data_IF_685696315709
#
_entry.id   IF_685696315709
#
_cell.length_a   1.000
_cell.length_b   1.000
_cell.length_c   1.000
_cell.angle_alpha   90.00
_cell.angle_beta   90.00
_cell.angle_gamma   90.00
#
_symmetry.space_group_name_H-M   'P 1'
#
loop_
_entity.id
_entity.type
_entity.pdbx_description
1 polymer ?
#
# COMPACT_ATOMS: atom_id res chain seq x y z
N UNK A 1 -31.95 5.27 20.06
CA UNK A 1 -31.42 5.79 19.12
C UNK A 1 -29.45 5.35 18.70
N UNK A 2 -29.32 4.92 17.66
CA UNK A 2 -28.03 4.89 17.40
C UNK A 2 -26.96 5.89 17.62
N UNK A 3 -25.81 5.24 18.73
CA UNK A 3 -24.50 6.44 18.77
C UNK A 3 -23.17 5.37 19.39
N UNK A 4 -22.95 4.90 18.09
CA UNK A 4 -21.74 3.85 17.74
C UNK A 4 -20.47 5.04 18.27
N UNK A 5 -19.54 5.53 18.66
CA UNK A 5 -18.45 5.46 18.87
C UNK A 5 -16.95 4.86 18.89
N UNK A 6 -16.54 5.42 17.71
CA UNK A 6 -15.07 4.78 17.27
C UNK A 6 -13.87 6.29 17.69
N UNK A 7 -12.94 5.86 18.79
CA UNK A 7 -11.55 6.57 18.86
C UNK A 7 -10.75 6.13 17.92
N UNK A 8 -9.95 6.63 16.90
CA UNK A 8 -9.03 6.46 16.38
C UNK A 8 -7.94 7.23 16.71
N UNK A 9 -6.62 6.80 17.40
CA UNK A 9 -5.28 7.48 17.60
C UNK A 9 -4.29 7.10 16.65
N UNK A 10 -3.88 8.44 16.23
CA UNK A 10 -2.63 8.42 15.47
C UNK A 10 -1.43 8.81 15.77
N UNK A 11 -0.31 7.99 16.04
CA UNK A 11 1.24 8.58 16.33
C UNK A 11 1.87 8.98 14.98
N UNK A 12 2.40 10.13 14.38
CA UNK A 12 3.14 10.50 13.75
C UNK A 12 3.21 11.89 13.47
N UNK A 13 3.36 12.39 11.90
CA UNK A 13 3.36 13.50 11.67
C UNK A 13 2.44 14.66 11.57
N UNK A 14 2.22 15.58 12.66
CA UNK A 14 1.65 16.36 13.08
C UNK A 14 0.61 17.08 11.71
N UNK A 15 0.84 16.98 10.44
CA UNK A 15 0.27 17.12 9.13
C UNK A 15 -0.78 16.24 8.85
N UNK A 16 0.03 14.68 8.85
CA UNK A 16 -0.68 13.43 8.08
C UNK A 16 -1.71 13.69 9.47
N UNK A 17 -1.55 13.53 10.42
CA UNK A 17 -2.89 14.06 12.08
C UNK A 17 -3.86 14.67 11.45
N UNK A 18 -4.00 15.69 11.20
CA UNK A 18 -4.91 16.73 10.65
C UNK A 18 -5.30 16.61 9.29
N UNK A 19 -4.81 15.84 7.97
CA UNK A 19 -5.33 14.99 7.22
C UNK A 19 -6.29 13.90 7.55
N UNK A 20 -5.71 13.14 8.38
CA UNK A 20 -6.28 12.51 8.54
C UNK A 20 -7.65 12.30 9.48
N UNK A 21 -7.07 13.50 10.40
CA UNK A 21 -8.80 14.62 11.53
C UNK A 21 -9.42 15.28 10.18
N UNK A 22 -9.29 15.52 9.17
CA UNK A 22 -9.93 16.11 8.17
C UNK A 22 -10.56 15.41 6.99
N UNK A 23 -10.24 14.00 6.57
CA UNK A 23 -10.49 13.16 6.19
C UNK A 23 -12.06 12.83 6.72
N UNK A 24 -11.29 11.98 8.03
CA UNK A 24 -12.77 11.73 9.42
C UNK A 24 -13.79 12.97 9.30
N UNK A 25 -13.59 14.34 9.39
CA UNK A 25 -14.79 14.91 9.49
C UNK A 25 -15.25 14.86 8.20
N UNK A 26 -14.55 14.67 7.13
CA UNK A 26 -15.16 15.11 5.85
C UNK A 26 -16.27 13.52 5.69
N UNK A 27 -15.64 12.70 5.89
CA UNK A 27 -16.35 11.21 5.85
C UNK A 27 -17.37 10.97 7.38
N UNK A 28 -18.19 9.45 7.10
CA UNK A 28 -18.92 9.09 8.35
C UNK A 28 -17.86 8.98 9.32
N UNK A 29 -16.82 9.28 9.62
CA UNK A 29 -15.97 8.16 10.40
C UNK A 29 -15.45 9.11 11.39
N UNK A 30 -15.45 8.86 13.08
CA UNK A 30 -15.78 9.21 14.07
C UNK A 30 -14.27 9.95 14.46
N UNK A 31 -14.63 10.36 15.77
CA UNK A 31 -13.78 11.38 16.58
C UNK A 31 -12.07 10.60 16.30
N UNK A 32 -11.62 11.19 15.68
CA UNK A 32 -9.59 11.15 15.53
C UNK A 32 -9.21 11.89 16.76
N UNK A 33 -8.57 11.35 17.47
CA UNK A 33 -7.54 11.65 18.46
C UNK A 33 -6.16 11.85 17.84
N UNK A 34 -5.53 12.90 17.87
CA UNK A 34 -4.08 12.92 17.23
C UNK A 34 -2.86 13.11 19.00
N UNK A 35 -2.39 11.94 19.20
CA UNK A 35 -1.26 11.91 19.60
C UNK A 35 0.31 12.75 19.35
N UNK A 36 0.21 13.49 19.33
CA UNK A 36 1.74 14.18 19.08
C UNK A 36 2.59 14.52 19.86
N UNK A 37 4.12 13.82 19.41
CA UNK A 37 5.48 13.63 19.89
C UNK A 37 5.87 12.92 22.19
N UNK A 38 5.66 12.14 21.94
CA UNK A 38 6.27 11.47 23.31
C UNK A 38 6.62 10.04 22.81
N UNK A 39 8.23 9.92 23.70
CA UNK A 39 8.66 8.56 23.53
C UNK A 39 7.94 7.33 24.30
N UNK A 40 6.52 7.83 24.83
CA UNK A 40 5.83 6.75 25.53
C UNK A 40 4.17 7.51 25.21
N UNK A 41 3.36 6.63 23.51
CA UNK A 41 2.22 6.72 24.02
C UNK A 41 1.18 6.38 25.19
N UNK A 42 0.94 7.72 26.06
CA UNK A 42 0.29 6.96 27.01
C UNK A 42 -1.11 6.92 26.37
N UNK A 43 -1.93 5.81 26.18
CA UNK A 43 -3.38 5.82 25.92
C UNK A 43 -3.64 6.09 26.63
N UNK A 44 -4.50 6.84 27.28
CA UNK A 44 -5.14 7.30 28.45
C UNK A 44 -6.80 6.55 28.01
N UNK A 45 -7.06 5.74 28.08
CA UNK A 45 -8.53 5.13 28.06
C UNK A 45 -9.00 6.07 29.24
N UNK A 46 -9.99 6.94 29.01
CA UNK A 46 -10.74 7.39 30.32
C UNK A 46 -11.69 6.63 30.64
N UNK A 47 -11.79 6.22 32.13
CA UNK A 47 -12.40 5.51 32.85
C UNK A 47 -13.94 5.88 32.53
N UNK A 48 -14.51 4.98 32.37
CA UNK A 48 -16.25 5.16 32.71
C UNK A 48 -17.01 6.36 32.09
N UNK A 49 -16.98 6.83 31.11
CA UNK A 49 -17.89 8.25 30.26
C UNK A 49 -18.49 7.50 29.14
N UNK A 50 -17.53 6.85 29.12
CA UNK A 50 -18.10 5.90 27.39
C UNK A 50 -17.34 4.46 26.69
N UNK A 51 -18.17 3.71 27.37
CA UNK A 51 -17.48 2.42 27.08
C UNK A 51 -17.25 2.34 25.70
N UNK A 52 -16.22 2.53 24.85
CA UNK A 52 -15.49 2.08 23.72
C UNK A 52 -15.01 0.87 23.87
N UNK A 53 -15.64 0.06 23.38
CA UNK A 53 -14.65 -1.05 22.87
C UNK A 53 -13.15 -1.68 22.04
N UNK A 54 -12.25 -1.97 23.33
CA UNK A 54 -10.80 -2.04 22.41
C UNK A 54 -10.64 -2.10 21.00
N UNK A 55 -11.64 -3.47 20.77
CA UNK A 55 -11.69 -4.26 19.28
C UNK A 55 -12.34 -3.26 18.47
N UNK A 56 -13.05 -1.84 19.20
CA UNK A 56 -13.22 -0.65 18.30
C UNK A 56 -12.27 -0.12 17.39
N UNK A 57 -11.42 0.37 18.23
CA UNK A 57 -10.42 1.39 17.72
C UNK A 57 -8.91 0.66 17.18
N UNK A 58 -8.70 1.82 16.24
CA UNK A 58 -7.76 1.69 14.74
C UNK A 58 -6.56 2.56 15.64
N UNK A 59 -5.67 2.06 15.57
CA UNK A 59 -4.61 2.73 15.52
C UNK A 59 -3.66 2.52 14.33
N UNK A 60 -3.18 4.21 14.20
CA UNK A 60 -2.03 4.30 12.68
C UNK A 60 -0.70 4.25 12.86
N UNK A 61 0.15 4.20 13.24
CA UNK A 61 1.48 4.61 13.49
C UNK A 61 2.47 4.61 12.08
N UNK A 62 3.16 5.70 11.63
CA UNK A 62 4.17 5.93 10.86
C UNK A 62 5.84 5.44 11.59
N UNK A 63 6.45 5.03 11.03
CA UNK A 63 7.52 5.30 11.58
C UNK A 63 8.25 3.99 12.47
N UNK A 64 8.73 4.97 14.06
CA UNK A 64 8.73 4.51 15.41
C UNK A 64 7.49 4.57 15.73
N UNK A 65 6.82 4.86 15.53
CA UNK A 65 5.24 5.54 15.61
C UNK A 65 4.24 3.80 14.92
N UNK A 66 4.73 3.02 14.88
CA UNK A 66 4.33 2.00 14.72
C UNK A 66 4.70 1.03 15.80
N UNK A 67 5.96 0.99 16.11
CA UNK A 67 6.35 0.38 17.34
C UNK A 67 5.57 0.79 18.40
N UNK A 68 5.37 2.04 18.46
CA UNK A 68 4.37 2.53 19.82
C UNK A 68 3.02 1.98 19.32
N UNK A 69 2.69 2.16 18.08
CA UNK A 69 1.38 1.11 18.36
C UNK A 69 1.60 0.14 18.96
N UNK A 70 2.15 -0.79 18.40
CA UNK A 70 2.11 -2.63 18.95
C UNK A 70 2.51 -2.63 20.35
N UNK A 71 3.27 -1.72 21.17
CA UNK A 71 3.62 -1.69 22.43
C UNK A 71 2.13 -1.22 23.37
N UNK A 72 1.05 -0.23 22.59
CA UNK A 72 -0.29 0.04 22.94
C UNK A 72 -0.94 -1.12 22.91
N UNK A 73 -0.98 -1.68 21.88
CA UNK A 73 -1.67 -3.28 22.19
C UNK A 73 -1.38 -4.79 22.36
N UNK A 74 -0.06 -4.42 23.09
CA UNK A 74 0.37 -5.21 23.48
C UNK A 74 -0.23 -4.57 25.36
N UNK A 75 0.01 -4.00 25.32
CA UNK A 75 -0.46 -3.27 26.92
C UNK A 75 -2.08 -3.55 27.34
N UNK A 76 -2.92 -3.08 26.23
CA UNK A 76 -3.85 -2.95 26.34
C UNK A 76 -4.71 -3.68 25.84
N UNK A 77 -4.11 -4.83 25.43
CA UNK A 77 -4.64 -6.82 25.56
C UNK A 77 -6.20 -6.45 24.24
N UNK A 78 -5.38 -6.68 23.40
CA UNK A 78 -6.39 -6.93 21.72
C UNK A 78 -7.06 -5.72 21.66
N UNK A 79 -6.17 -4.46 20.81
CA UNK A 79 -7.28 -3.30 19.60
C UNK A 79 -7.30 -4.38 18.52
N UNK A 80 -8.40 -3.20 18.23
CA UNK A 80 -9.15 -3.80 16.98
C UNK A 80 -8.62 -3.92 15.66
N UNK A 81 -7.75 -3.13 15.35
CA UNK A 81 -6.78 -2.87 14.36
C UNK A 81 -5.42 -1.88 14.31
N UNK A 82 -4.40 -2.52 13.84
CA UNK A 82 -3.13 -1.66 13.72
C UNK A 82 -2.68 -1.67 12.54
N UNK A 83 -2.13 -0.15 11.84
CA UNK A 83 -1.90 0.07 10.68
C UNK A 83 -0.17 0.49 10.64
N UNK A 84 0.39 -0.38 10.06
CA UNK A 84 2.22 0.25 10.79
C UNK A 84 2.45 0.88 8.97
N UNK A 85 2.86 2.24 9.14
CA UNK A 85 3.09 2.64 7.78
C UNK A 85 4.59 2.87 7.42
N UNK A 86 5.41 2.05 7.07
CA UNK A 86 7.09 1.87 6.99
C UNK A 86 7.83 1.41 8.54
N UNK A 87 7.25 0.64 9.23
CA UNK A 87 7.71 0.73 10.74
C UNK A 87 9.30 0.74 10.41
N UNK A 88 10.16 1.34 11.43
CA UNK A 88 11.65 2.08 11.67
C UNK A 88 12.39 0.42 11.59
N UNK A 89 13.46 0.44 10.88
CA UNK A 89 14.36 -0.48 10.62
C UNK A 89 15.15 -0.36 11.95
N UNK A 90 16.02 0.50 12.76
CA UNK A 90 17.21 0.94 13.17
C UNK A 90 16.34 0.26 14.66
N UNK A 91 17.13 -1.00 15.31
CA UNK A 91 16.58 -1.25 17.25
C UNK A 91 15.53 -1.73 16.74
N UNK A 92 14.89 -2.50 15.49
CA UNK A 92 13.50 -3.59 15.86
C UNK A 92 13.92 -4.20 15.12
N UNK A 93 14.08 -4.20 13.47
CA UNK A 93 14.73 -5.36 12.53
C UNK A 93 15.20 -6.95 13.15
N UNK A 94 14.16 -7.94 13.32
CA UNK A 94 14.66 -9.08 13.56
C UNK A 94 14.90 -9.31 15.13
N UNK A 95 14.13 -8.24 16.09
CA UNK A 95 14.08 -8.45 17.39
C UNK A 95 12.82 -9.35 17.49
N UNK A 96 13.12 -9.41 19.14
CA UNK A 96 11.95 -10.50 19.79
C UNK A 96 10.55 -9.57 19.51
N UNK A 97 9.56 -10.34 19.28
CA UNK A 97 7.87 -9.76 18.93
C UNK A 97 7.44 -9.01 19.77
N UNK A 98 8.28 -9.28 21.04
CA UNK A 98 7.85 -8.00 22.04
C UNK A 98 8.46 -6.69 22.17
N UNK A 99 9.52 -6.18 21.80
CA UNK A 99 10.55 -5.38 20.95
C UNK A 99 9.88 -4.82 19.81
N UNK A 100 8.56 -5.22 18.97
CA UNK A 100 8.51 -4.35 17.84
C UNK A 100 6.86 -4.46 17.69
N UNK A 101 6.43 -3.94 16.12
CA UNK A 101 4.96 -4.42 15.76
C UNK A 101 5.06 -5.89 15.68
N UNK A 102 3.85 -6.48 15.77
CA UNK A 102 3.61 -7.63 15.49
C UNK A 102 1.99 -8.08 15.39
N UNK A 103 2.09 -9.18 14.97
CA UNK A 103 0.50 -9.67 14.42
C UNK A 103 -0.02 -9.68 16.16
N UNK A 104 0.51 -9.94 16.77
CA UNK A 104 -0.55 -10.44 18.23
C UNK A 104 -0.83 -9.32 18.77
N UNK A 105 -0.56 -7.95 18.38
CA UNK A 105 -0.60 -7.06 19.26
C UNK A 105 -2.31 -5.82 18.84
N UNK A 106 -2.70 -6.77 17.39
CA UNK A 106 -4.15 -6.56 17.56
C UNK A 106 -4.98 -7.78 16.76
N UNK A 107 -6.25 -7.27 16.62
CA UNK A 107 -6.70 -8.49 16.21
C UNK A 107 -6.81 -8.52 14.91
N UNK A 108 -6.34 -7.24 14.43
CA UNK A 108 -6.01 -7.44 12.64
C UNK A 108 -4.90 -6.02 12.76
N UNK A 109 -3.83 -6.56 12.40
CA UNK A 109 -1.88 -5.73 11.79
C UNK A 109 -1.93 -5.92 9.82
N UNK A 110 -2.36 -4.36 9.70
CA UNK A 110 -1.82 -4.11 8.30
C UNK A 110 -0.50 -3.16 7.83
N UNK A 111 0.52 -3.74 7.30
CA UNK A 111 1.83 -2.82 7.68
C UNK A 111 1.99 -2.48 5.86
N UNK A 112 2.87 -1.55 5.51
CA UNK A 112 2.76 -1.19 4.57
C UNK A 112 3.80 -0.56 4.47
N UNK A 113 5.62 -1.08 3.62
CA UNK A 113 6.48 -1.07 3.69
C UNK A 113 6.96 -0.30 2.58
N UNK A 114 7.42 0.64 2.49
CA UNK A 114 7.88 1.30 1.47
C UNK A 114 9.97 2.05 1.72
N UNK A 115 10.47 1.54 2.80
CA UNK A 115 11.29 1.65 2.60
C UNK A 115 12.60 0.98 3.08
N UNK A 116 12.28 -0.41 2.94
CA UNK A 116 12.76 -1.68 3.25
C UNK A 116 14.25 -1.88 2.56
N UNK A 117 15.47 -1.29 2.41
CA UNK A 117 16.26 -0.87 1.69
C UNK A 117 17.56 -1.18 3.49
N UNK A 118 18.04 -1.51 3.13
CA UNK A 118 19.26 -1.69 4.28
C UNK A 118 19.60 -0.22 4.86
N UNK A 119 19.82 0.09 6.11
CA UNK A 119 20.22 1.42 6.96
C UNK A 119 21.37 1.74 6.62
N UNK A 120 22.30 1.27 6.01
CA UNK A 120 23.43 0.97 5.29
C UNK A 120 23.51 2.22 3.92
N UNK A 121 22.47 1.08 3.44
CA UNK A 121 22.26 1.70 1.71
C UNK A 121 21.10 2.70 2.09
N UNK A 122 20.47 3.57 3.18
CA UNK A 122 19.88 4.75 3.51
C UNK A 122 17.76 4.20 3.77
N UNK A 123 18.25 2.92 3.58
CA UNK A 123 16.66 2.39 4.16
C UNK A 123 16.20 2.88 5.66
N UNK A 124 15.07 3.20 5.89
CA UNK A 124 14.71 3.69 7.42
C UNK A 124 13.58 2.81 7.77
N UNK A 125 13.10 1.81 6.54
CA UNK A 125 11.52 0.75 6.87
C UNK A 125 12.23 -0.36 7.19
N UNK A 126 11.49 -0.70 7.97
CA UNK A 126 12.09 -2.59 8.01
C UNK A 126 11.21 -3.45 6.88
N UNK A 127 12.05 -4.47 6.44
CA UNK A 127 11.64 -5.53 5.06
C UNK A 127 10.89 -6.71 5.78
N UNK A 128 11.32 -6.72 7.11
CA UNK A 128 10.88 -7.93 8.03
C UNK A 128 9.20 -7.76 7.73
N UNK A 129 8.38 -8.86 7.58
CA UNK A 129 6.98 -9.15 7.76
C UNK A 129 6.45 -8.59 8.91
N UNK A 130 5.54 -7.95 9.62
CA UNK A 130 5.41 -7.60 10.82
C UNK A 130 3.70 -7.74 10.89
N UNK A 131 2.95 -7.59 9.89
CA UNK A 131 1.79 -7.79 9.99
C UNK A 131 1.36 -9.14 10.11
N UNK A 132 -0.23 -9.38 9.84
CA UNK A 132 -1.27 -10.54 9.23
C UNK A 132 -1.48 -9.99 7.69
N UNK A 133 -1.34 -8.88 7.51
CA UNK A 133 -0.80 -8.52 5.81
C UNK A 133 0.02 -7.65 5.91
N UNK A 134 0.90 -7.68 5.17
CA UNK A 134 2.31 -6.84 4.62
C UNK A 134 2.40 -5.83 2.76
N UNK A 135 2.17 -5.03 2.79
CA UNK A 135 2.42 -4.52 1.88
C UNK A 135 3.72 -3.70 1.14
N UNK A 136 3.79 -4.53 0.08
CA UNK A 136 5.28 -4.20 -0.80
C UNK A 136 5.00 -3.13 -1.98
N UNK A 137 4.26 -2.25 -1.84
CA UNK A 137 4.17 -1.17 -3.15
C UNK A 137 5.51 -0.92 -3.92
N UNK A 138 5.65 -1.29 -5.09
CA UNK A 138 6.75 -1.15 -5.71
C UNK A 138 8.12 -2.00 -5.21
N UNK A 139 7.88 -3.23 -4.58
CA UNK A 139 8.76 -4.25 -4.17
C UNK A 139 9.39 -3.45 -2.62
N UNK A 140 8.86 -2.35 -1.88
CA UNK A 140 8.56 -2.08 -0.29
C UNK A 140 9.75 -0.86 -0.39
N UNK A 141 10.91 -0.86 -1.21
CA UNK A 141 12.44 -0.64 -1.32
C UNK A 141 13.12 0.76 -2.02
N UNK A 142 12.17 1.15 -2.77
CA UNK A 142 12.47 2.25 -3.53
C UNK A 142 11.28 2.31 -4.16
N UNK A 143 11.04 3.60 -4.26
CA UNK A 143 9.36 4.09 -4.68
C UNK A 143 9.65 5.10 -5.66
N UNK A 144 8.77 4.84 -6.80
CA UNK A 144 8.77 5.53 -8.12
C UNK A 144 8.46 7.46 -7.74
N UNK A 145 9.74 8.11 -8.00
CA UNK A 145 10.11 9.35 -7.99
C UNK A 145 10.54 9.99 -6.99
N UNK A 146 11.44 9.12 -5.64
CA UNK A 146 12.44 9.44 -4.77
C UNK A 146 13.61 9.53 -5.06
N UNK A 147 13.84 9.93 -6.26
CA UNK A 147 15.26 10.15 -6.64
C UNK A 147 15.79 11.40 -7.37
N UNK A 148 14.82 12.14 -6.74
CA UNK A 148 15.03 13.88 -6.81
C UNK A 148 16.15 14.37 -5.92
N UNK A 149 16.79 15.29 -7.10
CA UNK A 149 17.77 16.09 -6.45
C UNK A 149 17.01 16.92 -4.92
N UNK A 150 18.16 17.11 -4.26
CA UNK A 150 17.36 17.86 -3.08
C UNK A 150 16.64 19.56 -3.36
N UNK A 151 17.08 19.79 -4.85
CA UNK A 151 16.47 20.73 -5.36
C UNK A 151 15.22 20.79 -5.71
N UNK A 152 14.99 19.60 -6.38
CA UNK A 152 13.56 19.23 -7.03
C UNK A 152 12.70 19.27 -5.37
N UNK A 153 13.05 18.67 -4.36
CA UNK A 153 12.60 18.24 -3.10
C UNK A 153 12.23 19.06 -2.50
N UNK A 154 12.76 20.43 -2.40
CA UNK A 154 12.74 22.05 -2.35
C UNK A 154 11.63 22.68 -2.63
N UNK A 155 12.04 22.47 -4.49
CA UNK A 155 11.00 23.14 -5.33
C UNK A 155 9.10 22.62 -5.23
N UNK A 156 9.24 21.19 -4.50
CA UNK A 156 7.92 20.38 -4.90
C UNK A 156 7.09 20.69 -3.75
N UNK A 157 8.15 21.03 -1.85
CA UNK A 157 7.40 21.17 -0.71
C UNK A 157 7.66 22.96 -0.67
N UNK A 158 7.90 23.68 -1.74
CA UNK A 158 8.01 25.04 -1.48
C UNK A 158 8.61 25.45 0.03
N UNK A 159 9.34 25.20 0.71
CA UNK A 159 10.10 25.20 1.70
C UNK A 159 10.80 24.16 1.95
N UNK A 160 12.70 24.89 2.18
CA UNK A 160 14.30 24.23 2.62
C UNK A 160 13.70 23.59 3.44
N UNK A 161 13.37 23.40 4.70
CA UNK A 161 13.61 22.36 5.48
C UNK A 161 12.43 21.08 5.15
N UNK A 162 11.52 21.30 4.94
CA UNK A 162 10.73 19.68 4.32
C UNK A 162 11.35 19.64 3.00
N UNK A 163 11.68 20.78 2.13
CA UNK A 163 12.49 19.88 0.58
C UNK A 163 13.67 18.65 1.24
N UNK A 164 14.37 19.37 2.48
CA UNK A 164 15.61 18.42 2.99
C UNK A 164 15.09 17.02 3.43
N UNK A 165 14.24 17.29 3.76
CA UNK A 165 13.50 16.25 5.13
C UNK A 165 12.62 14.97 3.88
N UNK A 166 12.14 15.47 2.69
CA UNK A 166 11.81 14.82 1.69
C UNK A 166 12.53 14.10 0.74
N UNK A 167 13.92 15.24 0.27
CA UNK A 167 14.79 14.39 -0.05
C UNK A 167 15.19 13.12 0.59
N UNK A 168 15.58 13.18 2.16
CA UNK A 168 16.47 12.70 2.80
C UNK A 168 15.31 11.00 2.92
N UNK A 169 13.98 11.22 3.29
CA UNK A 169 12.92 10.61 3.67
C UNK A 169 11.51 10.25 2.52
N UNK A 170 12.15 10.54 1.36
CA UNK A 170 10.94 10.54 0.21
C UNK A 170 10.38 8.81 0.35
N UNK A 171 11.42 7.80 0.08
CA UNK A 171 10.87 6.08 -0.06
C UNK A 171 9.89 6.33 1.43
N UNK A 172 10.46 6.63 2.61
CA UNK A 172 9.94 6.33 4.19
C UNK A 172 8.61 7.29 4.63
N UNK A 173 8.40 8.54 3.26
CA UNK A 173 7.49 9.35 3.35
C UNK A 173 6.04 8.11 2.70
N UNK A 174 6.21 7.91 1.50
CA UNK A 174 5.17 7.45 0.79
C UNK A 174 4.32 6.27 1.35
N UNK A 175 4.59 5.79 2.43
CA UNK A 175 3.61 4.48 3.06
C UNK A 175 2.55 5.95 4.03
N UNK A 176 2.50 6.69 4.16
CA UNK A 176 1.75 7.23 4.66
C UNK A 176 0.67 8.10 3.70
N UNK A 177 1.77 8.42 2.45
CA UNK A 177 0.97 9.02 1.08
C UNK A 177 -0.22 7.94 0.53
N UNK A 178 0.15 7.16 0.13
CA UNK A 178 -0.42 5.89 -0.17
C UNK A 178 -1.83 5.27 0.23
N UNK A 179 -1.66 5.65 2.10
CA UNK A 179 -2.66 5.85 3.25
C UNK A 179 -3.34 6.16 2.84
N UNK A 180 -3.35 7.41 2.91
CA UNK A 180 -4.01 9.10 2.57
C UNK A 180 -4.46 9.14 1.21
N UNK A 181 -3.69 8.89 0.58
CA UNK A 181 -4.51 8.54 -1.21
C UNK A 181 -5.92 7.26 -0.58
N UNK A 182 -5.42 5.80 -0.08
CA UNK A 182 -6.66 5.06 -0.45
C UNK A 182 -7.61 5.77 0.32
N UNK A 183 -7.82 6.76 1.60
CA UNK A 183 -8.67 7.39 1.64
C UNK A 183 -9.70 8.22 0.81
N UNK A 184 -9.10 8.93 -0.14
CA UNK A 184 -9.42 10.06 -0.54
C UNK A 184 -9.84 9.62 -2.38
N UNK A 185 -9.44 8.24 -2.24
CA UNK A 185 -9.20 7.97 -3.73
C UNK A 185 -10.83 6.82 -3.65
N UNK A 186 -11.61 6.58 -5.13
CA UNK A 186 -12.37 5.29 -5.60
C UNK A 186 -11.60 4.18 -5.59
N UNK A 187 -10.14 4.54 -6.00
CA UNK A 187 -8.82 3.35 -6.59
C UNK A 187 -8.46 2.71 -5.13
N UNK A 188 -8.92 1.09 -5.05
CA UNK A 188 -8.45 0.55 -3.96
C UNK A 188 -7.16 0.00 -3.64
N UNK A 189 -5.89 0.43 -4.64
CA UNK A 189 -4.88 -0.11 -4.50
C UNK A 189 -4.69 -1.69 -4.09
N UNK A 190 -5.14 -2.43 -4.94
CA UNK A 190 -4.90 -3.92 -5.06
C UNK A 190 -3.68 -4.42 -4.64
N UNK A 191 -3.16 -4.50 -3.67
CA UNK A 191 -2.13 -5.78 -3.40
C UNK A 191 -2.33 -7.35 -3.85
N UNK A 192 -1.09 -7.94 -4.63
CA UNK A 192 -1.68 -9.43 -4.88
C UNK A 192 -0.20 -10.27 -3.95
N UNK A 193 -1.06 -11.38 -3.66
CA UNK A 193 -0.84 -12.64 -2.70
C UNK A 193 0.84 -13.00 -3.80
N UNK A 194 2.10 -12.97 -3.98
CA UNK A 194 3.26 -13.69 -4.32
C UNK A 194 4.42 -13.65 -3.64
N UNK A 195 5.48 -14.70 -3.99
CA UNK A 195 6.43 -15.10 -3.23
C UNK A 195 7.73 -13.79 -3.60
N UNK A 196 7.67 -12.89 -4.21
CA UNK A 196 8.60 -12.00 -4.39
C UNK A 196 8.15 -11.10 -5.46
N UNK A 197 8.71 -9.96 -5.35
CA UNK A 197 8.57 -8.90 -5.78
C UNK A 197 8.70 -9.26 -7.51
N UNK A 198 10.26 -9.74 -7.40
CA UNK A 198 10.59 -9.94 -8.90
C UNK A 198 8.97 -11.31 -9.89
N UNK A 199 8.95 -12.18 -8.95
CA UNK A 199 7.77 -12.94 -9.78
C UNK A 199 6.46 -12.25 -9.78
N UNK A 200 5.98 -11.35 -8.76
CA UNK A 200 4.89 -10.40 -9.21
C UNK A 200 5.27 -9.37 -10.34
N UNK A 201 6.40 -8.87 -10.75
CA UNK A 201 6.61 -7.85 -11.58
C UNK A 201 6.95 -8.71 -13.41
N UNK A 202 6.89 -9.52 -13.20
CA UNK A 202 6.54 -10.20 -14.33
C UNK A 202 5.43 -12.02 -14.51
N UNK A 203 4.07 -10.97 -13.67
CA UNK A 203 3.17 -12.02 -14.15
C UNK A 203 3.39 -13.20 -13.76
N UNK A 204 4.12 -13.79 -12.52
CA UNK A 204 4.00 -15.39 -12.61
C UNK A 204 3.20 -15.74 -11.53
N UNK A 205 2.52 -14.77 -10.65
CA UNK A 205 1.41 -14.91 -9.89
C UNK A 205 0.36 -14.59 -10.65
N UNK A 206 -0.36 -15.10 -11.76
CA UNK A 206 -1.91 -14.83 -12.57
C UNK A 206 -3.05 -15.29 -11.66
N UNK A 207 -2.80 -15.61 -10.75
CA UNK A 207 -3.90 -16.20 -9.78
C UNK A 207 -5.02 -14.94 -9.62
N UNK A 208 -4.66 -13.42 -9.65
CA UNK A 208 -5.58 -12.57 -9.45
C UNK A 208 -6.23 -12.76 -7.60
N UNK A 209 -7.64 -12.36 -8.00
CA UNK A 209 -7.85 -12.00 -6.31
C UNK A 209 -8.46 -13.58 -5.93
N UNK A 210 -8.40 -14.57 -6.86
CA UNK A 210 -9.12 -15.40 -6.37
C UNK A 210 -10.49 -15.39 -6.41
N UNK A 211 -11.36 -17.11 -6.31
CA UNK A 211 -13.06 -16.65 -5.87
C UNK A 211 -13.44 -16.13 -4.55
N UNK A 212 -12.23 -16.27 -3.69
CA UNK A 212 -12.67 -16.00 -2.56
C UNK A 212 -11.77 -16.53 -1.43
N UNK A 213 -10.26 -17.16 -1.42
CA UNK A 213 -9.28 -17.40 -0.55
C UNK A 213 -8.10 -16.01 -0.99
N UNK A 214 -8.99 -15.15 -1.16
CA UNK A 214 -8.44 -13.54 -1.25
C UNK A 214 -7.04 -13.11 -1.38
N UNK A 215 -6.16 -13.69 -2.70
CA UNK A 215 -5.18 -13.80 -2.99
C UNK A 215 -4.67 -12.13 -3.53
N UNK A 216 -5.63 -11.48 -2.93
CA UNK A 216 -5.44 -9.51 -2.88
C UNK A 216 -6.12 -9.19 -2.03
N UNK A 217 -5.69 -8.15 -1.01
CA UNK A 217 -6.56 -7.17 -0.25
C UNK A 217 -6.19 -5.45 -0.96
N UNK A 218 -6.62 -4.74 -0.49
CA UNK A 218 -6.75 -3.04 -0.86
C UNK A 218 -5.73 -2.89 0.37
N UNK A 219 -4.90 -2.35 -0.56
CA UNK A 219 -3.91 -1.41 0.42
C UNK A 219 -4.77 -0.25 0.92
N UNK A 220 -4.14 0.09 2.39
CA UNK A 220 -4.63 0.72 3.01
C UNK A 220 -5.85 0.71 3.86
N UNK A 221 -6.53 2.12 3.90
CA UNK A 221 -7.87 1.81 4.87
C UNK A 221 -8.90 1.00 5.17
N UNK A 222 -8.99 0.41 3.75
CA UNK A 222 -10.07 -0.23 2.87
C UNK A 222 -8.99 -1.85 3.26
N UNK A 223 -8.11 -1.91 3.70
CA UNK A 223 -7.84 -3.19 4.03
C UNK A 223 -8.21 -4.42 5.31
N UNK A 224 -9.33 -3.73 5.99
CA UNK A 224 -9.70 -4.15 7.53
C UNK A 224 -10.98 -5.76 6.64
N UNK A 225 -11.11 -5.02 5.27
CA UNK A 225 -11.76 -6.09 4.47
C UNK A 225 -11.13 -7.65 4.32
N UNK A 226 -9.66 -7.10 4.36
CA UNK A 226 -9.22 -8.90 4.63
C UNK A 226 -9.49 -8.84 5.75
N UNK A 227 -9.47 -9.08 6.93
CA UNK A 227 -9.52 -8.88 7.80
C UNK A 227 -9.55 -10.58 8.50
N UNK A 228 -10.88 -11.15 7.67
CA UNK A 228 -11.49 -12.47 7.68
C UNK A 228 -10.73 -13.49 7.04
N UNK A 229 -9.41 -13.06 6.34
CA UNK A 229 -8.91 -13.78 6.40
C UNK A 229 -7.52 -14.12 6.74
N UNK A 230 -6.99 -13.21 7.74
CA UNK A 230 -5.77 -13.13 7.98
C UNK A 230 -5.51 -14.25 8.95
N UNK A 231 -4.40 -15.01 8.97
CA UNK A 231 -3.59 -16.27 10.16
C UNK A 231 -2.64 -15.42 10.75
N UNK A 232 -2.05 -16.53 11.64
CA UNK A 232 -0.86 -16.55 12.45
C UNK A 232 0.22 -15.90 11.61
N UNK A 233 0.24 -16.74 10.75
CA UNK A 233 1.54 -16.38 9.62
C UNK A 233 1.32 -15.33 8.78
N UNK A 234 2.59 -14.10 8.50
CA UNK A 234 2.24 -12.92 7.82
C UNK A 234 1.96 -13.49 6.24
N UNK A 235 0.72 -12.48 5.47
CA UNK A 235 1.05 -12.75 4.07
C UNK A 235 1.63 -11.54 3.09
N UNK A 236 2.66 -12.13 2.60
CA UNK A 236 3.08 -10.59 1.25
C UNK A 236 2.44 -10.32 0.27
N UNK A 237 1.81 -9.13 0.17
CA UNK A 237 1.54 -8.96 -0.85
C UNK A 237 2.37 -7.71 -1.64
N UNK A 238 2.22 -7.83 -3.08
CA UNK A 238 2.91 -6.77 -3.94
C UNK A 238 1.84 -6.03 -5.20
N UNK A 239 2.13 -4.82 -5.02
CA UNK A 239 1.51 -3.86 -6.26
C UNK A 239 2.20 -2.91 -7.03
N UNK A 240 1.94 -2.42 -7.46
CA UNK A 240 2.73 -1.03 -8.29
C UNK A 240 2.11 0.40 -7.87
N UNK A 241 2.99 1.39 -7.94
CA UNK A 241 1.99 2.75 -7.90
C UNK A 241 2.84 3.75 -8.89
N UNK A 242 2.05 5.08 -8.69
CA UNK A 242 2.89 6.02 -9.81
C UNK A 242 4.29 6.63 -8.83
N UNK A 243 4.94 7.18 -9.96
CA UNK A 243 5.72 8.36 -8.92
C UNK A 243 5.36 9.88 -8.33
N UNK A 244 4.07 10.00 -8.86
CA UNK A 244 2.85 10.90 -8.90
C UNK A 244 1.80 11.23 -8.67
N UNK A 245 1.67 11.82 -7.11
CA UNK A 245 -0.32 11.56 -7.39
C UNK A 245 -1.27 11.73 -8.83
N UNK A 246 -2.73 11.05 -8.51
CA UNK A 246 -2.72 9.97 -8.13
C UNK A 246 -2.04 8.99 -8.13
N UNK A 247 -0.99 7.90 -7.34
CA UNK A 247 -0.55 7.32 -7.04
C UNK A 247 -1.10 5.93 -7.71
N UNK A 248 -2.36 5.51 -7.24
CA UNK A 248 -2.89 3.94 -6.97
C UNK A 248 -2.75 3.65 -8.87
N UNK A 249 -2.75 2.54 -9.06
CA UNK A 249 -3.02 2.12 -10.57
C UNK A 249 -3.84 0.46 -10.86
N UNK A 250 -4.03 0.48 -11.72
CA UNK A 250 -5.18 -0.63 -11.91
C UNK A 250 -3.92 -2.08 -12.40
N UNK A 251 -4.21 -2.88 -12.01
CA UNK A 251 -3.45 -4.24 -12.48
C UNK A 251 -3.76 -5.06 -13.47
N UNK A 252 -3.46 -4.80 -14.78
CA UNK A 252 -4.36 -5.63 -15.81
C UNK A 252 -3.11 -6.99 -16.22
N UNK A 253 -3.75 -8.51 -16.45
CA UNK A 253 -2.66 -9.24 -16.73
C UNK A 253 -3.28 -9.55 -18.22
N UNK A 254 -2.71 -9.55 -19.60
CA UNK A 254 -2.96 -9.79 -20.90
C UNK A 254 -2.29 -10.75 -21.53
N UNK A 255 -2.66 -11.87 -21.82
CA UNK A 255 -1.95 -12.97 -22.54
C UNK A 255 -2.60 -12.97 -23.97
N UNK A 256 -1.32 -12.82 -24.66
CA UNK A 256 -1.89 -12.47 -25.95
C UNK A 256 -1.40 -13.86 -26.50
N UNK A 257 -1.98 -14.68 -27.14
CA UNK A 257 -2.17 -15.56 -28.56
C UNK A 257 -1.98 -15.11 -29.75
N UNK A 258 -0.77 -15.26 -30.65
CA UNK A 258 -0.74 -15.23 -31.74
C UNK A 258 -1.35 -16.05 -32.69
N UNK A 259 -2.37 -16.24 -33.35
CA UNK A 259 -2.72 -17.18 -34.02
C UNK A 259 -2.20 -17.29 -35.36
N UNK A 260 -2.19 -18.84 -35.56
CA UNK A 260 -1.23 -19.71 -36.52
C UNK A 260 -2.63 -20.09 -37.62
N UNK A 261 -2.07 -19.54 -38.99
CA UNK A 261 -2.90 -20.08 -40.25
C UNK A 261 -1.87 -21.15 -40.77
N UNK A 262 -2.81 -22.18 -40.91
CA UNK A 262 -2.02 -23.33 -42.19
C UNK A 262 -1.09 -22.79 -43.42
N UNK A 263 -1.74 -21.51 -44.19
CA UNK A 263 -0.93 -21.00 -44.92
C UNK A 263 0.07 -20.51 -44.44
N UNK A 264 0.63 -20.11 -43.52
CA UNK A 264 2.04 -19.80 -42.42
C UNK A 264 2.85 -20.89 -42.37
N UNK A 265 2.02 -21.91 -42.71
CA UNK A 265 2.95 -23.47 -42.91
C UNK A 265 3.87 -23.83 -43.75
N UNK A 266 3.51 -23.31 -44.55
CA UNK A 266 4.52 -23.48 -46.29
C UNK A 266 4.95 -22.28 -46.47
N UNK A 267 5.22 -21.64 -45.97
CA UNK A 267 5.88 -20.06 -45.87
C UNK A 267 6.56 -20.00 -44.64
N UNK A 268 8.19 -20.50 -44.86
CA UNK A 268 8.82 -20.80 -43.39
C UNK A 268 9.37 -19.15 -42.98
N UNK A 269 8.64 -18.09 -42.94
CA UNK A 269 9.06 -16.88 -42.65
C UNK A 269 8.76 -16.61 -41.01
N UNK A 270 9.54 -17.06 -40.19
CA UNK A 270 9.62 -16.74 -38.99
C UNK A 270 10.05 -14.87 -39.05
N UNK A 271 8.36 -14.25 -38.93
CA UNK A 271 8.71 -13.16 -38.52
C UNK A 271 9.12 -12.52 -36.94
N UNK A 272 9.99 -11.66 -37.13
CA UNK A 272 10.51 -11.00 -35.99
C UNK A 272 10.05 -9.61 -35.92
N UNK A 273 9.31 -9.38 -34.72
CA UNK A 273 8.97 -8.34 -34.45
C UNK A 273 8.46 -8.07 -33.52
N UNK A 274 7.91 -6.81 -33.06
CA UNK A 274 7.75 -6.60 -31.65
C UNK A 274 6.18 -6.06 -31.49
N UNK A 275 5.65 -7.13 -30.71
CA UNK A 275 4.18 -6.40 -30.40
C UNK A 275 3.83 -5.50 -29.23
N UNK A 276 2.80 -4.56 -29.77
CA UNK A 276 2.13 -3.55 -29.13
C UNK A 276 0.45 -3.75 -28.68
N UNK A 277 0.04 -3.38 -27.42
CA UNK A 277 -1.06 -3.81 -27.34
C UNK A 277 -1.49 -1.97 -26.77
N UNK A 278 -2.90 -1.76 -27.06
CA UNK A 278 -3.59 -0.51 -26.14
C UNK A 278 -5.33 -1.02 -25.73
N UNK A 279 -5.28 -0.84 -24.15
CA UNK A 279 -6.72 -1.31 -23.97
C UNK A 279 -7.51 0.14 -24.38
N UNK A 280 -8.47 -0.27 -24.42
CA UNK A 280 -9.68 0.63 -24.88
C UNK A 280 -11.07 0.11 -23.72
N UNK A 281 -11.29 1.17 -23.28
CA UNK A 281 -12.52 0.97 -22.39
C UNK A 281 -13.70 2.16 -22.62
N UNK A 282 -14.83 1.64 -22.01
CA UNK A 282 -15.63 2.81 -21.97
C UNK A 282 -15.22 4.44 -20.91
N UNK A 283 -13.94 4.46 -20.34
CA UNK A 283 -13.95 5.94 -20.15
C UNK A 283 -12.84 6.43 -20.42
N UNK A 284 -11.72 5.80 -21.22
CA UNK A 284 -10.49 6.19 -21.25
C UNK A 284 -9.41 5.90 -22.63
N UNK A 285 -8.06 6.12 -23.35
CA UNK A 285 -7.24 5.26 -23.45
C UNK A 285 -6.10 4.51 -22.37
N UNK A 286 -5.72 3.43 -22.79
CA UNK A 286 -4.14 2.91 -22.31
C UNK A 286 -3.66 3.51 -23.25
N UNK A 287 -1.73 3.67 -22.91
CA UNK A 287 -0.85 4.14 -23.54
C UNK A 287 -0.55 2.55 -24.45
N UNK A 288 0.55 3.12 -25.36
CA UNK A 288 0.47 1.61 -26.20
C UNK A 288 1.36 1.27 -25.53
N UNK A 289 1.66 -0.15 -25.61
CA UNK A 289 2.34 -1.39 -24.33
C UNK A 289 3.03 -2.31 -25.02
N UNK A 290 4.62 -2.33 -24.89
CA UNK A 290 4.83 -3.18 -25.81
C UNK A 290 4.49 -4.91 -24.88
N UNK A 291 3.94 -5.92 -25.97
CA UNK A 291 4.43 -7.31 -24.88
C UNK A 291 5.70 -8.06 -25.41
N UNK A 292 5.77 -8.73 -24.26
CA UNK A 292 7.35 -9.27 -23.88
C UNK A 292 6.58 -11.00 -24.04
N UNK A 293 7.76 -11.96 -24.42
CA UNK A 293 7.54 -13.01 -24.91
C UNK A 293 6.70 -13.72 -24.04
N UNK A 294 7.07 -13.73 -23.07
CA UNK A 294 5.67 -14.41 -22.27
C UNK A 294 4.87 -13.80 -21.15
N UNK A 295 4.92 -12.54 -21.29
CA UNK A 295 3.77 -12.34 -20.59
C UNK A 295 3.58 -10.14 -20.71
N UNK A 296 2.30 -9.79 -20.49
CA UNK A 296 2.41 -8.23 -20.33
C UNK A 296 1.60 -7.93 -19.39
N UNK A 297 2.47 -7.08 -18.44
CA UNK A 297 2.09 -6.41 -17.43
C UNK A 297 1.75 -5.19 -17.80
N UNK A 298 0.39 -4.65 -17.47
CA UNK A 298 0.53 -3.40 -17.54
C UNK A 298 0.29 -2.18 -16.21
N UNK A 299 1.20 -1.24 -16.56
CA UNK A 299 0.82 -0.21 -15.85
C UNK A 299 -0.82 0.86 -15.59
N UNK A 300 -1.40 0.15 -15.42
CA UNK A 300 -2.96 1.76 -15.95
C UNK A 300 -2.63 2.92 -15.03
N UNK A 301 -2.21 4.12 -15.31
CA UNK A 301 -2.42 5.56 -14.55
C UNK A 301 -4.04 5.94 -14.96
N UNK A 302 -4.57 6.09 -13.68
CA UNK A 302 -5.19 7.09 -12.99
C UNK A 302 -6.45 6.09 -12.80
N UNK A 303 -6.88 7.17 -11.44
CA UNK A 303 -7.79 7.01 -10.88
C UNK A 303 -9.50 7.06 -11.01
N UNK A 304 -9.41 7.96 -12.01
CA UNK A 304 -11.07 8.15 -12.77
C UNK A 304 -11.27 6.98 -13.82
N UNK A 305 -10.25 6.35 -14.30
CA UNK A 305 -10.74 5.19 -15.14
C UNK A 305 -10.84 3.64 -14.63
N UNK A 306 -11.75 3.53 -14.11
CA UNK A 306 -12.28 2.01 -14.06
C UNK A 306 -12.93 1.66 -15.17
N UNK A 307 -11.97 0.61 -15.93
CA UNK A 307 -12.15 0.14 -17.13
C UNK A 307 -12.94 -0.89 -17.48
N UNK A 308 -13.90 -0.47 -16.99
CA UNK A 308 -15.26 -2.19 -17.47
C UNK A 308 -16.71 -1.12 -17.69
N UNK A 309 -17.07 -1.79 -18.83
CA UNK A 309 -16.37 -2.63 -19.84
C UNK A 309 -15.53 -2.43 -20.69
N UNK A 310 -14.96 -2.98 -21.19
CA UNK A 310 -13.70 -3.15 -22.36
C UNK A 310 -14.31 -3.58 -23.21
N UNK A 311 -15.03 -2.08 -24.50
CA UNK A 311 -15.47 -2.21 -25.82
C UNK A 311 -14.46 -2.43 -26.66
N UNK A 312 -14.56 -3.77 -27.42
CA UNK A 312 -13.92 -4.47 -28.47
C UNK A 312 -12.53 -4.40 -28.86
N UNK A 313 -11.79 -5.42 -29.84
CA UNK A 313 -10.85 -5.40 -30.37
C UNK A 313 -10.80 -4.23 -31.72
N UNK A 314 -9.85 -3.67 -31.72
CA UNK A 314 -10.32 -3.59 -33.52
C UNK A 314 -8.61 -3.68 -34.06
N UNK A 315 -8.42 -4.68 -34.72
CA UNK A 315 -6.85 -4.89 -35.52
C UNK A 315 -7.13 -3.96 -36.62
N UNK A 316 -5.82 -2.96 -36.55
CA UNK A 316 -5.56 -2.76 -37.73
C UNK A 316 -4.43 -2.74 -38.17
#
# INVERSE_FOLDING_TARGET
MRSLAYIRSFTGSTEVGKLIQQAAGQSNTKRVTLEMGGKSPLVVCSDDVYSIPLSSMHVIGHSLGAHVAGYAGQRLNKLGRITGLDPAEPYFQYTLEEVRLDPSDAQFVDVIHTDGGSFITGGLGMIQDCGHVDFYPNGGKRQPGCNQNVVGAIEKEGDLLYGIRRFIGCNHIRAYEFFTESINSDCPFYGYVCDTYDNFSVGKCPWGCGPDDSMCAPMGLKAEKWKKFARDEPVKMFLHTSNTEPFCRHHYLINVRCSYSEEGRTVHTTEKGRLFVRLTGTKAQSPVLEAKKDYVQFFLATPSSSWCPLRRWVDS
#
